data_IF_764254979887
#
_entry.id   IF_764254979887
#
_cell.length_a   1.000
_cell.length_b   1.000
_cell.length_c   1.000
_cell.angle_alpha   90.00
_cell.angle_beta   90.00
_cell.angle_gamma   90.00
#
_symmetry.space_group_name_H-M   'P 1'
#
loop_
_entity.id
_entity.type
_entity.pdbx_description
1 polymer ?
#
# COMPACT_ATOMS: atom_id res chain seq x y z
N UNK A 1 34.00 14.32 -5.05
CA UNK A 1 33.82 13.19 -4.51
C UNK A 1 32.83 12.56 -4.16
N UNK A 2 32.25 11.64 -5.00
CA UNK A 2 30.73 10.96 -4.94
C UNK A 2 30.96 9.91 -3.30
N UNK A 3 29.55 9.98 -2.39
CA UNK A 3 29.88 9.11 -1.40
C UNK A 3 29.82 7.81 -1.90
N UNK A 4 30.42 6.64 -0.97
CA UNK A 4 30.38 5.49 -1.57
C UNK A 4 29.38 5.46 -0.62
N UNK A 5 28.48 4.26 -1.69
CA UNK A 5 26.98 3.59 -1.54
C UNK A 5 27.57 1.97 -0.56
N UNK A 6 27.55 1.78 0.58
CA UNK A 6 27.06 0.72 1.04
C UNK A 6 26.25 0.08 1.61
N UNK A 7 25.62 -1.12 1.23
CA UNK A 7 25.49 -2.38 1.72
C UNK A 7 24.34 -3.05 0.82
N UNK A 8 24.79 -3.97 0.29
CA UNK A 8 24.10 -5.13 -0.64
C UNK A 8 23.02 -4.68 -1.92
N UNK A 9 23.02 -5.90 -2.49
CA UNK A 9 22.23 -5.03 -4.13
C UNK A 9 20.27 -5.41 -3.52
N UNK A 10 20.04 -3.76 -3.06
CA UNK A 10 18.24 -3.87 -2.81
C UNK A 10 18.18 -4.81 -3.56
N UNK A 11 17.00 -5.93 -3.19
CA UNK A 11 16.52 -6.44 -4.52
C UNK A 11 15.47 -6.32 -4.96
N UNK A 12 15.17 -4.51 -4.26
CA UNK A 12 14.26 -3.52 -5.11
C UNK A 12 14.61 -2.93 -6.26
N UNK A 13 13.83 -3.33 -7.44
CA UNK A 13 14.06 -2.27 -8.52
C UNK A 13 14.11 -0.78 -8.22
N UNK A 14 14.97 -0.44 -8.79
CA UNK A 14 14.67 1.51 -9.06
C UNK A 14 13.94 1.88 -9.22
N UNK A 15 13.29 3.10 -8.96
CA UNK A 15 12.13 3.89 -9.32
C UNK A 15 11.82 4.45 -10.58
N UNK A 16 13.10 4.47 -11.33
CA UNK A 16 13.48 4.92 -12.37
C UNK A 16 13.18 4.26 -13.53
N UNK A 17 11.99 3.79 -14.54
CA UNK A 17 11.78 2.93 -15.28
C UNK A 17 10.66 3.51 -15.90
N UNK A 18 10.73 3.45 -17.43
CA UNK A 18 9.17 3.95 -18.42
C UNK A 18 8.67 3.58 -17.32
N UNK A 19 7.27 4.12 -17.76
CA UNK A 19 5.61 4.13 -17.01
C UNK A 19 5.14 4.25 -18.34
N UNK A 20 3.74 3.43 -18.65
CA UNK A 20 2.59 3.60 -19.31
C UNK A 20 1.85 4.36 -18.51
N UNK A 21 1.04 5.25 -18.87
CA UNK A 21 -0.01 5.95 -18.42
C UNK A 21 -1.42 6.20 -19.11
N UNK A 22 -2.28 6.31 -18.34
CA UNK A 22 -3.55 6.33 -19.27
C UNK A 22 -4.28 7.57 -18.79
N UNK A 23 -4.98 8.53 -19.50
CA UNK A 23 -5.74 9.40 -18.99
C UNK A 23 -6.84 9.50 -19.35
N UNK A 24 -7.85 9.33 -18.27
CA UNK A 24 -9.89 9.59 -18.66
C UNK A 24 -9.99 10.35 -17.67
N UNK A 25 -11.62 10.89 -17.99
CA UNK A 25 -12.02 11.88 -17.24
C UNK A 25 -13.01 10.54 -16.36
N UNK A 26 -13.57 10.83 -15.28
CA UNK A 26 -14.96 10.87 -14.69
C UNK A 26 -16.14 10.91 -15.63
N UNK A 27 -16.65 9.85 -15.50
CA UNK A 27 -17.86 9.77 -16.26
C UNK A 27 -19.05 10.25 -15.63
N UNK A 28 -18.54 10.35 -14.45
CA UNK A 28 -19.65 11.15 -13.31
C UNK A 28 -19.35 13.04 -13.69
N UNK A 29 -17.85 13.23 -13.64
CA UNK A 29 -17.56 14.64 -13.75
C UNK A 29 -16.61 14.93 -14.79
N UNK A 30 -17.30 16.10 -15.71
CA UNK A 30 -16.48 15.89 -16.88
C UNK A 30 -15.02 16.98 -16.36
N UNK A 31 -14.93 17.65 -15.46
CA UNK A 31 -13.92 18.28 -14.51
C UNK A 31 -13.08 17.59 -13.56
N UNK A 32 -13.27 16.45 -13.75
CA UNK A 32 -12.24 15.31 -13.01
C UNK A 32 -11.72 14.22 -14.15
N UNK A 33 -10.50 14.74 -14.04
CA UNK A 33 -9.05 14.19 -14.82
C UNK A 33 -8.73 12.80 -14.14
N UNK A 34 -8.62 11.69 -14.15
CA UNK A 34 -7.64 10.38 -13.60
C UNK A 34 -6.38 10.32 -14.35
N UNK A 35 -5.02 10.30 -14.02
CA UNK A 35 -4.69 10.42 -14.83
C UNK A 35 -3.80 8.85 -13.60
N UNK A 36 -3.66 7.71 -14.57
CA UNK A 36 -3.65 5.90 -13.81
C UNK A 36 -2.36 5.17 -14.27
N UNK A 37 -1.26 5.32 -13.59
CA UNK A 37 -0.29 4.48 -13.94
C UNK A 37 -0.32 2.78 -14.53
N UNK A 38 -0.63 2.43 -15.74
CA UNK A 38 -0.69 0.94 -15.76
C UNK A 38 0.10 0.33 -15.74
N UNK A 39 1.50 0.40 -15.69
CA UNK A 39 2.21 0.02 -15.33
C UNK A 39 2.70 -1.11 -13.49
N UNK A 40 2.02 0.18 -12.97
CA UNK A 40 1.35 -0.55 -11.47
C UNK A 40 0.45 -1.41 -11.43
N UNK A 41 -0.65 -0.72 -12.01
CA UNK A 41 -2.14 -1.53 -12.01
C UNK A 41 -2.19 -2.70 -12.97
N UNK A 42 -1.30 -3.08 -14.05
CA UNK A 42 -1.23 -4.74 -14.32
C UNK A 42 0.08 -5.25 -13.57
N UNK A 43 0.71 -4.84 -12.86
CA UNK A 43 1.34 -5.64 -12.06
C UNK A 43 0.97 -7.03 -11.36
N UNK A 44 1.27 -7.55 -10.43
CA UNK A 44 1.55 -8.89 -10.05
C UNK A 44 2.01 -8.50 -8.29
N UNK A 45 1.52 -7.13 -8.22
CA UNK A 45 2.19 -6.74 -6.96
C UNK A 45 1.43 -7.67 -5.74
N UNK A 46 1.52 -8.26 -4.89
CA UNK A 46 0.11 -8.35 -3.34
C UNK A 46 1.15 -8.17 -2.16
N UNK A 47 0.59 -7.71 -1.50
CA UNK A 47 0.47 -7.73 -0.06
C UNK A 47 1.47 -9.31 0.56
N UNK A 48 3.03 -8.98 1.10
CA UNK A 48 3.22 -10.23 1.58
C UNK A 48 3.38 -10.32 3.71
N UNK A 49 2.59 -9.70 3.54
CA UNK A 49 3.23 -9.07 5.10
C UNK A 49 2.54 -10.78 5.93
N UNK A 50 3.09 -11.17 6.73
CA UNK A 50 3.27 -12.71 7.44
C UNK A 50 3.94 -13.61 6.91
N UNK A 51 4.40 -13.16 5.85
CA UNK A 51 5.22 -14.45 4.78
C UNK A 51 6.90 -14.32 5.35
N UNK A 52 7.48 -14.82 4.28
CA UNK A 52 8.86 -14.47 4.75
C UNK A 52 9.62 -13.84 3.42
N UNK A 53 8.73 -13.37 2.44
CA UNK A 53 9.27 -12.52 1.76
C UNK A 53 8.75 -10.86 2.04
N UNK A 54 7.76 -10.73 3.34
CA UNK A 54 8.05 -9.47 3.99
C UNK A 54 8.97 -9.46 4.84
N UNK A 55 9.62 -8.15 4.84
CA UNK A 55 11.24 -7.69 5.65
C UNK A 55 11.21 -6.63 6.84
N UNK A 56 10.05 -6.20 6.50
CA UNK A 56 9.57 -5.02 7.40
C UNK A 56 10.50 -4.50 6.71
N UNK A 57 10.21 -2.85 7.46
CA UNK A 57 10.51 -1.35 6.85
C UNK A 57 11.78 -1.16 8.19
N UNK A 58 11.77 -1.69 9.25
CA UNK A 58 12.84 -0.94 9.63
C UNK A 58 13.81 -2.80 9.80
N UNK A 59 15.21 -2.11 10.15
CA UNK A 59 16.04 -3.01 10.07
C UNK A 59 15.85 -4.26 10.99
N UNK A 60 15.99 -5.23 11.10
CA UNK A 60 16.20 -6.63 12.35
C UNK A 60 14.63 -6.91 12.83
N UNK A 61 13.43 -5.86 12.03
CA UNK A 61 12.17 -6.06 12.77
C UNK A 61 11.19 -6.42 11.11
N UNK A 62 11.54 -7.53 10.78
CA UNK A 62 10.47 -8.08 9.41
C UNK A 62 8.94 -8.49 9.92
N UNK A 63 8.58 -8.57 10.92
CA UNK A 63 7.65 -9.11 11.56
C UNK A 63 6.29 -7.75 11.79
N UNK A 64 7.09 -6.73 12.05
CA UNK A 64 6.02 -5.24 11.64
C UNK A 64 5.65 -4.54 10.75
N UNK A 65 6.25 -5.63 9.40
CA UNK A 65 5.87 -4.76 8.10
C UNK A 65 5.97 -3.15 7.63
N UNK A 66 4.76 -2.87 7.13
CA UNK A 66 4.61 -1.27 7.28
C UNK A 66 4.49 -0.74 8.34
N UNK A 67 3.80 -1.78 9.44
CA UNK A 67 3.27 -0.60 10.30
C UNK A 67 4.09 -0.03 11.78
N UNK A 68 5.52 -0.02 11.60
CA UNK A 68 6.76 0.23 12.75
C UNK A 68 6.00 2.18 13.10
N UNK A 69 5.64 2.59 11.96
CA UNK A 69 5.73 4.23 12.61
C UNK A 69 4.54 5.01 13.16
N UNK A 70 3.43 3.43 12.92
CA UNK A 70 2.08 4.16 13.25
C UNK A 70 1.50 4.53 12.13
N UNK A 71 0.45 5.01 11.79
CA UNK A 71 -0.42 6.00 10.93
C UNK A 71 -1.34 6.98 11.31
N UNK A 72 -0.59 7.78 10.66
CA UNK A 72 -1.02 9.64 10.97
C UNK A 72 -2.56 9.44 10.19
N UNK A 73 -3.57 9.99 11.14
CA UNK A 73 -5.16 10.24 10.99
C UNK A 73 -5.19 11.68 9.82
N UNK A 74 -5.96 11.23 8.70
CA UNK A 74 -5.87 12.13 7.70
C UNK A 74 -6.85 13.46 8.09
N UNK A 75 -8.46 13.32 8.79
CA UNK A 75 -9.21 13.91 9.28
C UNK A 75 -9.78 13.42 10.39
N UNK A 76 -11.11 13.67 10.40
CA UNK A 76 -12.17 13.58 11.62
C UNK A 76 -12.87 12.28 11.33
N UNK A 77 -13.17 12.11 9.87
CA UNK A 77 -14.10 10.83 9.37
C UNK A 77 -12.81 9.81 9.10
N UNK A 78 -11.88 10.21 9.61
CA UNK A 78 -10.77 8.64 9.33
C UNK A 78 -10.97 8.24 10.99
N UNK A 79 -10.68 9.34 11.76
CA UNK A 79 -10.64 9.74 13.35
C UNK A 79 -12.21 8.47 13.84
N UNK A 80 -13.05 8.82 13.00
CA UNK A 80 -14.41 8.21 13.29
C UNK A 80 -14.59 6.79 12.54
N UNK A 81 -13.92 6.93 11.89
CA UNK A 81 -13.94 5.33 10.95
C UNK A 81 -12.99 4.50 12.15
N UNK A 82 -11.99 5.15 12.61
CA UNK A 82 -11.46 4.27 13.57
C UNK A 82 -11.72 3.49 14.87
N UNK A 83 -12.28 4.79 15.22
CA UNK A 83 -13.13 4.58 16.59
C UNK A 83 -14.31 3.47 16.43
N UNK A 84 -14.97 3.80 15.33
CA UNK A 84 -16.13 2.70 15.12
C UNK A 84 -15.53 1.26 14.99
N UNK A 85 -14.18 1.37 14.51
CA UNK A 85 -13.40 -0.32 14.21
C UNK A 85 -13.06 -0.61 15.69
N UNK A 86 -12.61 0.41 16.36
CA UNK A 86 -12.20 0.15 17.58
C UNK A 86 -12.96 -0.91 18.68
N UNK A 87 -14.09 -0.19 18.42
CA UNK A 87 -15.37 -0.32 19.18
C UNK A 87 -15.78 -1.80 19.18
N UNK A 88 -15.62 -2.44 17.87
CA UNK A 88 -15.52 -3.98 17.44
C UNK A 88 -14.45 -4.74 17.96
N UNK A 89 -13.58 -4.39 18.66
CA UNK A 89 -12.26 -5.22 18.85
C UNK A 89 -12.61 -5.63 20.18
N UNK A 90 -12.27 -6.83 20.22
CA UNK A 90 -12.35 -8.00 21.70
C UNK A 90 -10.66 -8.21 21.83
N UNK A 91 -10.51 -8.50 23.24
CA UNK A 91 -9.31 -9.02 23.43
C UNK A 91 -8.88 -10.48 22.44
N UNK A 92 -9.62 -10.88 22.41
CA UNK A 92 -9.35 -12.15 21.02
C UNK A 92 -9.03 -11.48 19.78
N UNK A 93 -8.96 -10.49 19.72
CA UNK A 93 -8.49 -9.73 18.22
C UNK A 93 -7.36 -9.00 18.45
N UNK A 94 -7.10 -8.42 19.55
CA UNK A 94 -6.51 -7.12 19.84
C UNK A 94 -5.15 -6.89 20.89
N UNK A 95 -3.89 -7.76 21.14
CA UNK A 95 -3.25 -8.19 21.75
C UNK A 95 -2.91 -6.69 22.72
N UNK A 96 -3.18 -5.48 22.32
CA UNK A 96 -2.72 -4.87 22.94
C UNK A 96 -4.23 -4.01 23.88
N UNK A 97 -5.11 -4.07 23.51
CA UNK A 97 -6.24 -4.12 23.80
C UNK A 97 -6.65 -3.03 24.70
N UNK A 98 -5.65 -3.36 26.00
CA UNK A 98 -6.05 -3.04 27.46
C UNK A 98 -5.12 -1.98 27.44
N UNK A 99 -3.98 -1.92 26.66
CA UNK A 99 -3.10 -0.51 26.73
C UNK A 99 -3.77 0.32 25.78
N UNK A 100 -4.47 0.01 24.89
CA UNK A 100 -5.01 0.83 23.64
C UNK A 100 -6.25 1.80 24.54
N UNK A 101 -7.48 1.22 25.75
CA UNK A 101 -8.10 1.38 25.90
C UNK A 101 -7.74 2.28 27.23
N UNK A 102 -6.36 2.24 27.85
CA UNK A 102 -6.06 2.32 29.23
C UNK A 102 -5.84 4.28 28.83
N UNK A 103 -5.66 4.83 29.89
CA UNK A 103 -5.38 6.34 30.07
C UNK A 103 -5.16 7.04 29.19
N UNK A 104 -3.97 6.37 28.44
CA UNK A 104 -3.06 6.95 27.00
C UNK A 104 -3.80 6.67 26.15
N UNK A 105 -5.13 6.27 25.69
CA UNK A 105 -5.28 6.25 24.63
C UNK A 105 -4.86 5.08 23.17
N UNK A 106 -5.25 4.95 22.41
CA UNK A 106 -4.35 4.51 21.24
C UNK A 106 -4.17 5.00 20.08
N UNK A 107 -4.40 6.61 20.38
CA UNK A 107 -4.17 7.58 19.21
C UNK A 107 -2.92 8.48 20.35
N UNK A 108 -2.01 9.12 19.85
CA UNK A 108 -1.21 10.35 20.27
C UNK A 108 -0.93 11.06 19.11
N UNK A 109 -0.32 12.58 19.80
CA UNK A 109 0.12 13.63 18.86
C UNK A 109 1.74 13.29 18.69
N UNK A 110 1.97 14.04 17.43
CA UNK A 110 3.50 13.56 16.89
C UNK A 110 3.51 14.59 15.70
N UNK A 111 4.93 14.96 15.14
CA UNK A 111 5.26 15.78 14.30
C UNK A 111 4.83 15.02 12.74
N UNK A 112 4.10 15.38 11.98
CA UNK A 112 4.53 15.66 10.49
C UNK A 112 4.48 16.84 9.68
N UNK A 113 5.52 16.90 8.58
CA UNK A 113 5.30 18.19 8.05
C UNK A 113 5.47 19.41 9.14
N UNK A 114 6.04 19.15 10.18
CA UNK A 114 5.90 20.39 11.12
C UNK A 114 4.66 21.38 11.61
N UNK A 115 3.78 19.98 11.07
CA UNK A 115 2.34 20.07 11.97
C UNK A 115 2.20 19.29 13.15
N UNK A 116 1.25 19.48 13.93
CA UNK A 116 0.88 18.42 15.43
C UNK A 116 -0.35 18.06 14.74
N UNK A 117 -0.09 16.61 14.37
CA UNK A 117 -1.32 15.81 13.75
C UNK A 117 -1.19 14.05 15.04
N UNK A 118 -2.15 13.91 14.42
CA UNK A 118 -2.66 12.52 15.44
C UNK A 118 -2.57 11.29 14.74
N UNK A 119 -1.82 10.22 15.36
CA UNK A 119 -1.70 9.59 14.88
C UNK A 119 -1.54 7.72 15.58
N UNK A 120 -2.03 7.02 15.14
CA UNK A 120 -1.88 5.31 16.07
C UNK A 120 -0.70 5.20 16.85
N UNK A 121 -1.02 5.69 18.14
CA UNK A 121 0.32 5.21 18.86
C UNK A 121 1.65 4.10 18.73
N UNK A 122 2.47 4.01 19.31
CA UNK A 122 3.50 2.98 19.04
C UNK A 122 3.94 2.09 20.44
N UNK A 123 3.88 0.96 20.26
CA UNK A 123 4.12 0.28 21.77
C UNK A 123 5.29 -0.03 21.32
N UNK A 124 6.95 -0.43 21.79
CA UNK A 124 7.42 -1.20 21.53
C UNK A 124 8.13 -1.27 20.10
N UNK A 125 8.17 0.12 20.01
CA UNK A 125 8.76 0.36 18.08
C UNK A 125 7.41 -0.52 16.79
N UNK A 126 6.05 -0.34 17.31
CA UNK A 126 5.23 -0.95 16.25
C UNK A 126 4.12 -0.15 16.61
N UNK A 127 2.80 0.16 16.02
CA UNK A 127 1.83 0.31 15.68
C UNK A 127 0.95 -0.22 17.22
N UNK A 128 0.16 -0.01 17.76
CA UNK A 128 -0.24 -0.32 19.15
C UNK A 128 -1.67 -1.01 18.59
N UNK A 129 -2.21 -1.62 17.19
CA UNK A 129 -2.55 -2.24 16.32
C UNK A 129 -1.73 -3.36 15.85
N UNK A 130 -0.60 -3.53 15.89
CA UNK A 130 0.18 -4.90 15.50
C UNK A 130 0.24 -6.22 16.18
N UNK A 131 -0.70 -6.97 16.16
CA UNK A 131 -0.53 -8.24 17.27
C UNK A 131 0.91 -8.92 16.93
N UNK A 132 1.78 -9.02 17.88
CA UNK A 132 3.10 -9.75 17.39
C UNK A 132 3.03 -11.09 17.16
N UNK A 133 3.97 -12.29 16.97
CA UNK A 133 4.08 -13.70 16.68
C UNK A 133 3.51 -14.30 18.04
N UNK A 134 3.21 -14.93 17.69
CA UNK A 134 2.53 -16.09 19.22
C UNK A 134 1.12 -15.28 19.61
N UNK A 135 0.73 -14.28 19.29
CA UNK A 135 -0.57 -14.01 19.98
C UNK A 135 -1.98 -15.13 19.30
N UNK A 136 -2.72 -15.47 19.95
CA UNK A 136 -3.30 -16.65 19.88
C UNK A 136 -4.83 -15.78 18.76
N UNK A 137 -4.95 -14.68 18.74
CA UNK A 137 -5.78 -14.25 17.58
C UNK A 137 -4.97 -13.94 16.43
N UNK A 138 -3.70 -14.58 16.19
CA UNK A 138 -3.18 -14.15 14.84
C UNK A 138 -1.86 -12.85 14.70
N UNK A 139 -1.06 -13.24 14.14
CA UNK A 139 0.01 -11.98 13.88
C UNK A 139 -0.60 -10.75 13.05
N UNK A 140 -0.26 -9.75 13.24
CA UNK A 140 -0.28 -8.76 11.92
C UNK A 140 -1.60 -7.70 12.85
N UNK A 141 -1.86 -6.78 11.59
CA UNK A 141 -2.93 -5.81 12.15
C UNK A 141 -4.21 -5.98 12.91
N UNK A 142 -4.61 -5.99 13.86
CA UNK A 142 -6.14 -6.28 15.09
C UNK A 142 -7.12 -5.89 13.89
N UNK A 143 -6.91 -4.84 13.47
CA UNK A 143 -8.07 -4.23 12.37
C UNK A 143 -8.22 -5.11 10.91
N UNK A 144 -7.10 -5.33 10.29
CA UNK A 144 -7.24 -6.30 9.60
C UNK A 144 -7.96 -7.67 9.32
N UNK A 145 -7.38 -7.97 10.67
CA UNK A 145 -7.82 -9.53 11.17
C UNK A 145 -9.04 -9.53 11.55
N UNK A 146 -9.26 -8.51 12.31
CA UNK A 146 -11.02 -8.49 12.61
C UNK A 146 -11.79 -8.19 11.07
N UNK A 147 -11.83 -7.42 10.20
CA UNK A 147 -12.34 -7.53 9.43
C UNK A 147 -12.44 -8.75 8.19
N UNK A 148 -11.06 -9.42 8.18
CA UNK A 148 -11.41 -10.70 7.42
C UNK A 148 -12.54 -11.43 8.09
N UNK A 149 -12.15 -11.34 9.56
CA UNK A 149 -13.34 -12.22 10.79
C UNK A 149 -14.46 -11.89 10.20
N UNK A 150 -14.96 -10.60 9.82
CA UNK A 150 -16.07 -10.05 9.97
C UNK A 150 -16.78 -10.37 8.16
N UNK A 151 -15.56 -10.53 7.73
CA UNK A 151 -16.16 -11.08 6.52
C UNK A 151 -16.39 -9.49 5.12
N UNK A 152 -16.19 -8.38 5.39
CA UNK A 152 -15.48 -6.69 5.26
C UNK A 152 -14.11 -6.75 4.94
N UNK A 153 -14.26 -5.51 3.81
CA UNK A 153 -13.05 -5.61 3.45
C UNK A 153 -12.13 -4.72 4.22
N UNK A 154 -11.35 -4.94 4.42
CA UNK A 154 -10.24 -4.38 5.16
C UNK A 154 -10.29 -2.30 5.42
N UNK A 155 -10.07 -2.08 4.53
CA UNK A 155 -10.44 -0.61 3.92
C UNK A 155 -11.25 0.15 4.87
N UNK A 156 -12.59 -0.92 5.18
CA UNK A 156 -13.61 0.01 6.12
C UNK A 156 -13.12 -0.18 7.67
N UNK A 157 -11.82 -0.97 8.06
CA UNK A 157 -11.65 -0.61 9.55
C UNK A 157 -10.56 -0.15 9.51
N UNK A 158 -10.02 -0.41 9.00
CA UNK A 158 -8.56 0.74 8.83
C UNK A 158 -7.96 2.42 8.69
N UNK A 159 -7.09 3.05 9.70
CA UNK A 159 -6.94 4.17 9.19
C UNK A 159 -6.30 4.53 8.05
N UNK A 160 -6.72 5.47 6.97
CA UNK A 160 -6.80 6.11 5.52
C UNK A 160 -5.68 5.13 4.94
N UNK A 161 -4.41 6.16 5.75
CA UNK A 161 -2.65 5.84 5.42
C UNK A 161 -2.96 4.29 5.36
N UNK A 162 -3.17 3.27 6.22
CA UNK A 162 -3.06 2.32 6.50
C UNK A 162 -3.85 1.64 5.36
N UNK A 163 -4.93 1.35 4.98
CA UNK A 163 -5.29 0.80 3.48
C UNK A 163 -5.39 1.32 2.02
N UNK A 164 -4.83 2.74 1.95
CA UNK A 164 -3.99 3.43 0.74
C UNK A 164 -2.99 2.55 0.53
N UNK A 165 -2.25 2.04 1.58
CA UNK A 165 -1.02 1.39 0.89
C UNK A 165 -1.05 0.03 0.21
N UNK A 166 -0.63 0.02 -0.99
CA UNK A 166 0.65 0.32 -1.80
C UNK A 166 0.02 1.77 -2.56
N UNK A 167 -1.50 1.80 -3.02
CA UNK A 167 -1.42 2.66 -3.89
C UNK A 167 -1.49 4.26 -3.32
N UNK A 168 -1.01 5.28 -4.31
CA UNK A 168 -0.28 6.09 -4.01
C UNK A 168 -1.25 6.84 -4.89
N UNK A 169 -2.35 8.00 -4.28
CA UNK A 169 -3.38 8.98 -4.63
C UNK A 169 -2.66 10.25 -4.51
N UNK A 170 -2.53 11.40 -5.47
CA UNK A 170 -2.36 12.60 -5.09
C UNK A 170 -3.55 13.03 -6.29
N UNK A 171 -4.10 14.41 -5.59
CA UNK A 171 -4.89 15.44 -6.21
C UNK A 171 -4.58 16.78 -6.51
N UNK A 172 -4.67 17.56 -7.66
CA UNK A 172 -4.39 18.67 -7.27
C UNK A 172 -5.53 19.10 -8.45
N UNK A 173 -5.70 20.79 -8.41
CA UNK A 173 -6.57 21.91 -9.12
C UNK A 173 -5.47 21.93 -10.48
N UNK A 174 -5.81 21.89 -11.36
CA UNK A 174 -5.03 22.37 -13.18
C UNK A 174 -5.94 23.21 -13.46
N UNK A 175 -5.30 24.25 -13.59
CA UNK A 175 -5.92 25.52 -14.70
C UNK A 175 -5.31 25.15 -15.81
N UNK A 176 -6.09 25.21 -16.92
CA UNK A 176 -5.99 24.40 -18.37
C UNK A 176 -5.85 25.96 -18.97
N UNK A 177 -5.24 26.32 -20.39
CA UNK A 177 -5.08 27.37 -21.34
C UNK A 177 -6.15 27.78 -22.02
N UNK A 178 -7.45 27.09 -21.94
CA UNK A 178 -8.55 28.05 -21.90
C UNK A 178 -9.33 28.54 -20.83
N UNK A 179 -8.46 28.27 -19.74
CA UNK A 179 -8.99 29.03 -18.40
C UNK A 179 -10.00 28.43 -17.39
N UNK A 180 -10.44 27.22 -17.74
CA UNK A 180 -11.14 26.33 -17.32
C UNK A 180 -10.31 25.77 -15.92
N UNK A 181 -10.73 25.07 -14.68
CA UNK A 181 -10.23 24.58 -13.94
C UNK A 181 -10.44 22.85 -13.94
N UNK A 182 -9.65 22.20 -13.23
CA UNK A 182 -10.28 20.89 -13.29
C UNK A 182 -9.29 19.98 -12.23
N UNK A 183 -10.32 18.96 -11.75
CA UNK A 183 -9.48 18.24 -10.77
C UNK A 183 -8.54 17.05 -10.96
N UNK A 184 -7.10 17.27 -10.98
CA UNK A 184 -6.64 15.95 -11.45
C UNK A 184 -6.28 14.73 -10.74
N UNK A 185 -6.83 14.05 -10.60
CA UNK A 185 -6.51 12.92 -9.36
C UNK A 185 -5.10 11.47 -10.62
N UNK A 186 -4.27 11.52 -9.38
CA UNK A 186 -3.01 10.59 -9.96
C UNK A 186 -3.37 9.11 -9.31
N UNK A 187 -2.78 7.95 -9.60
CA UNK A 187 -2.80 7.13 -8.99
C UNK A 187 -1.56 6.12 -9.75
N UNK A 188 -0.91 5.88 -8.64
CA UNK A 188 0.70 5.23 -8.64
C UNK A 188 0.84 4.54 -7.53
N UNK A 189 1.36 3.35 -7.62
CA UNK A 189 2.54 2.71 -6.64
C UNK A 189 2.97 4.15 -5.65
N UNK A 190 2.97 3.45 -3.92
CA UNK A 190 3.71 4.15 -3.54
C UNK A 190 4.87 3.38 -2.98
N UNK A 191 6.43 4.45 -3.96
CA UNK A 191 7.23 3.73 -3.96
C UNK A 191 7.85 4.39 -2.68
N UNK A 192 9.44 4.64 -2.95
CA UNK A 192 9.82 5.26 -1.55
C UNK A 192 9.85 6.60 -1.60
N UNK A 193 9.82 7.49 -2.83
CA UNK A 193 9.60 9.04 -2.98
C UNK A 193 8.32 9.39 -2.83
N UNK A 194 7.24 7.97 -2.45
CA UNK A 194 6.33 8.76 -2.30
C UNK A 194 6.11 8.93 -0.49
N UNK A 195 7.09 8.29 0.29
CA UNK A 195 7.03 8.69 2.13
C UNK A 195 8.37 9.71 2.06
N UNK A 196 8.56 11.15 0.69
CA UNK A 196 9.17 12.10 1.01
C UNK A 196 10.90 11.95 1.01
N UNK A 197 11.48 12.41 2.32
CA UNK A 197 13.05 12.45 2.01
C UNK A 197 13.11 10.60 3.46
N UNK A 198 12.16 10.66 3.87
CA UNK A 198 12.12 9.45 5.14
C UNK A 198 12.24 8.14 4.26
N UNK A 199 11.47 8.18 2.95
CA UNK A 199 12.05 7.17 2.28
C UNK A 199 13.17 6.11 2.22
N UNK A 200 14.42 7.06 1.72
CA UNK A 200 15.30 6.53 1.54
C UNK A 200 15.53 5.72 2.78
N UNK A 201 15.29 6.25 3.81
CA UNK A 201 15.96 5.44 5.32
C UNK A 201 15.03 4.04 5.67
N UNK A 202 13.71 3.83 4.61
CA UNK A 202 13.40 2.36 5.01
C UNK A 202 14.27 1.35 4.81
N UNK A 203 14.27 0.46 5.75
CA UNK A 203 15.02 -0.51 5.21
C UNK A 203 14.49 -1.40 3.72
N UNK A 204 13.29 -1.56 3.76
CA UNK A 204 12.43 -2.17 2.66
C UNK A 204 11.29 -2.00 2.10
N UNK A 205 11.41 -1.97 1.20
CA UNK A 205 9.62 -2.02 0.57
C UNK A 205 9.16 -2.49 -0.45
N UNK A 206 8.01 -2.95 -0.08
CA UNK A 206 7.50 -4.20 -1.04
C UNK A 206 7.33 -4.01 -2.74
N UNK A 207 6.97 -2.74 -2.97
CA UNK A 207 6.23 -2.51 -4.56
C UNK A 207 7.66 -2.06 -5.04
N UNK A 208 8.80 -2.24 -4.62
CA UNK A 208 9.71 -2.55 -5.54
C UNK A 208 10.65 -3.77 -5.79
N UNK A 209 9.81 -4.92 -4.46
CA UNK A 209 11.07 -5.96 -4.48
C UNK A 209 10.50 -7.11 -5.18
N UNK A 210 10.82 -7.73 -6.04
CA UNK A 210 10.10 -8.83 -7.01
C UNK A 210 9.63 -10.00 -6.11
N UNK A 211 9.61 -10.43 -4.86
CA UNK A 211 9.32 -11.38 -4.19
C UNK A 211 7.92 -11.19 -3.33
N UNK A 212 7.65 -9.49 -3.51
CA UNK A 212 6.26 -9.02 -3.54
C UNK A 212 5.22 -8.92 -4.90
N UNK A 213 5.91 -9.41 -6.35
CA UNK A 213 4.97 -9.45 -7.09
C UNK A 213 4.69 -10.75 -7.57
N UNK A 214 4.08 -11.53 -7.18
CA UNK A 214 3.78 -12.65 -7.05
C UNK A 214 2.48 -13.60 -7.14
N UNK A 215 1.25 -12.09 -7.09
CA UNK A 215 0.02 -11.98 -6.65
C UNK A 215 -0.58 -12.95 -7.88
N UNK A 216 -1.41 -13.70 -8.04
CA UNK A 216 -2.43 -14.54 -9.26
C UNK A 216 -3.06 -13.68 -9.77
N UNK A 217 -3.97 -12.50 -9.17
CA UNK A 217 -4.45 -11.18 -9.37
C UNK A 217 -3.67 -10.04 -9.72
N UNK A 218 -4.21 -9.29 -10.73
CA UNK A 218 -2.87 -8.26 -10.84
C UNK A 218 -3.49 -7.01 -10.01
N UNK A 219 -3.05 -6.02 -9.77
CA UNK A 219 -3.56 -4.88 -9.07
C UNK A 219 -4.96 -3.86 -8.95
N UNK A 220 -4.57 -3.82 -10.38
CA UNK A 220 -6.15 -3.35 -10.90
C UNK A 220 -7.90 -4.30 -10.16
N UNK A 221 -7.37 -5.65 -10.04
CA UNK A 221 -8.35 -6.54 -9.96
C UNK A 221 -7.54 -6.91 -7.91
N UNK A 222 -7.16 -7.12 -7.54
CA UNK A 222 -6.36 -7.12 -5.78
C UNK A 222 -6.76 -6.26 -4.91
N UNK A 223 -6.99 -4.97 -5.36
CA UNK A 223 -6.82 -3.94 -4.69
C UNK A 223 -8.37 -2.95 -5.44
N UNK A 224 -9.39 -3.86 -5.75
CA UNK A 224 -10.52 -3.12 -6.36
C UNK A 224 -11.38 -2.34 -5.46
N UNK A 225 -11.24 -2.82 -4.40
CA UNK A 225 -12.44 -2.42 -3.14
C UNK A 225 -11.58 -1.15 -2.86
N UNK A 226 -9.94 -1.28 -2.77
CA UNK A 226 -9.28 0.66 -2.44
C UNK A 226 -9.34 1.16 -3.77
N UNK A 227 -8.80 1.11 -4.98
CA UNK A 227 -9.54 1.52 -6.10
C UNK A 227 -10.79 2.47 -6.09
N UNK A 228 -12.32 1.64 -5.87
CA UNK A 228 -13.41 2.15 -5.67
C UNK A 228 -13.84 3.25 -4.90
N UNK A 229 -13.32 2.65 -3.49
CA UNK A 229 -12.76 4.41 -2.58
C UNK A 229 -12.81 5.21 -2.81
N UNK A 230 -11.32 5.00 -3.46
CA UNK A 230 -10.30 6.05 -3.88
C UNK A 230 -10.88 6.92 -5.20
N UNK A 231 -11.51 6.51 -6.17
CA UNK A 231 -12.12 6.78 -7.40
C UNK A 231 -13.88 7.05 -7.34
N UNK A 232 -14.13 6.47 -6.45
CA UNK A 232 -15.59 6.01 -6.93
C UNK A 232 -16.07 5.18 -7.92
N UNK A 233 -16.93 4.20 -7.73
CA UNK A 233 -17.87 3.23 -8.62
C UNK A 233 -17.46 3.23 -10.06
N UNK A 234 -18.18 4.38 -10.80
CA UNK A 234 -17.93 4.73 -12.05
C UNK A 234 -16.44 5.15 -12.68
N UNK A 235 -15.90 5.63 -12.13
CA UNK A 235 -14.32 6.00 -12.09
C UNK A 235 -13.65 4.84 -12.35
N UNK A 236 -13.67 3.96 -10.84
CA UNK A 236 -13.07 2.58 -11.14
C UNK A 236 -13.26 1.67 -12.03
N UNK A 237 -14.85 1.50 -12.25
CA UNK A 237 -15.67 0.45 -13.39
C UNK A 237 -14.64 1.18 -14.69
N UNK A 238 -13.99 2.22 -15.17
CA UNK A 238 -13.75 2.89 -16.42
C UNK A 238 -12.84 2.68 -16.30
N UNK A 239 -11.61 2.30 -15.51
CA UNK A 239 -10.54 2.36 -15.21
C UNK A 239 -10.20 0.62 -15.14
N UNK A 240 -10.81 0.32 -14.79
CA UNK A 240 -11.14 -1.68 -14.99
C UNK A 240 -11.14 -2.33 -16.17
N UNK A 241 -12.10 -1.86 -16.89
CA UNK A 241 -12.47 -1.63 -18.22
C UNK A 241 -11.22 -1.59 -18.96
N UNK A 242 -10.48 -0.39 -18.72
CA UNK A 242 -9.17 0.04 -19.82
C UNK A 242 -8.14 -1.21 -19.51
N UNK A 243 -8.00 -1.51 -18.41
CA UNK A 243 -6.90 -2.37 -17.91
C UNK A 243 -7.21 -4.01 -18.33
N UNK A 244 -8.46 -4.45 -18.28
CA UNK A 244 -9.04 -5.70 -19.36
C UNK A 244 -8.65 -5.62 -20.32
N UNK A 245 -9.21 -4.54 -20.81
CA UNK A 245 -8.76 -4.54 -22.75
C UNK A 245 -7.47 -4.16 -22.91
N UNK A 246 -6.53 -3.91 -22.17
CA UNK A 246 -4.98 -3.86 -22.67
C UNK A 246 -4.65 -4.82 -22.40
N UNK A 247 -5.22 -6.04 -21.17
CA UNK A 247 -4.42 -7.33 -21.05
C UNK A 247 -5.07 -8.45 -22.33
N UNK A 248 -6.22 -8.41 -22.71
CA UNK A 248 -6.99 -8.60 -23.75
C UNK A 248 -5.53 -8.59 -25.24
N UNK A 249 -5.46 -7.29 -25.54
CA UNK A 249 -4.73 -7.09 -26.10
C UNK A 249 -3.29 -7.63 -26.21
N UNK A 250 -3.02 -7.37 -25.26
CA UNK A 250 -1.51 -8.02 -24.92
C UNK A 250 -0.47 -6.81 -24.86
N UNK A 251 -1.31 -5.72 -24.69
CA UNK A 251 -0.50 -4.28 -24.46
C UNK A 251 -0.26 -4.12 -23.15
N UNK A 252 0.92 -4.59 -22.44
CA UNK A 252 0.76 -4.60 -21.10
C UNK A 252 2.28 -3.96 -20.54
N UNK A 253 2.27 -2.58 -20.12
CA UNK A 253 3.77 -2.41 -19.74
C UNK A 253 3.99 -3.12 -18.29
N UNK A 254 5.10 -4.36 -18.67
CA UNK A 254 5.06 -5.03 -17.37
C UNK A 254 6.36 -4.08 -16.75
N UNK A 255 5.78 -4.32 -15.34
CA UNK A 255 6.42 -3.32 -13.98
C UNK A 255 8.03 -4.44 -13.64
N UNK A 256 9.31 -4.10 -13.55
CA UNK A 256 10.30 -4.41 -13.75
C UNK A 256 10.59 -5.59 -12.36
N UNK A 257 9.92 -5.19 -11.26
CA UNK A 257 9.61 -6.09 -10.33
C UNK A 257 8.95 -7.53 -10.53
N UNK A 258 7.89 -7.11 -11.53
CA UNK A 258 7.09 -8.02 -12.38
C UNK A 258 7.84 -8.69 -12.78
N UNK A 259 8.80 -8.33 -13.39
CA UNK A 259 9.64 -8.92 -14.82
C UNK A 259 10.91 -9.94 -13.90
N UNK A 260 11.36 -9.21 -13.20
CA UNK A 260 12.23 -9.59 -12.34
C UNK A 260 11.62 -11.29 -11.42
N UNK A 261 10.35 -11.03 -10.88
CA UNK A 261 9.87 -12.21 -10.44
C UNK A 261 9.95 -13.50 -11.49
N UNK A 262 9.64 -13.18 -12.59
CA UNK A 262 9.04 -13.98 -13.26
C UNK A 262 10.36 -14.62 -14.67
N UNK A 263 11.37 -14.35 -13.48
CA UNK A 263 13.05 -14.40 -14.69
C UNK A 263 13.52 -15.72 -13.26
N UNK A 264 12.96 -15.26 -11.88
CA UNK A 264 13.58 -16.16 -10.94
C UNK A 264 12.61 -17.83 -10.99
N UNK A 265 11.67 -17.52 -11.41
CA UNK A 265 10.89 -18.61 -11.24
C UNK A 265 11.06 -19.75 -12.54
N UNK A 266 11.48 -19.08 -13.59
CA UNK A 266 12.17 -19.95 -14.58
C UNK A 266 13.68 -20.67 -14.43
N UNK A 267 14.40 -20.03 -14.02
CA UNK A 267 15.76 -20.41 -13.60
C UNK A 267 15.73 -21.61 -12.20
N UNK A 268 14.47 -21.43 -11.50
CA UNK A 268 14.58 -22.61 -10.21
C UNK A 268 13.74 -24.01 -10.85
N UNK A 269 13.34 -23.62 -12.42
CA UNK A 269 12.79 -24.68 -13.05
C UNK A 269 13.93 -25.24 -13.97
N UNK A 270 14.88 -24.21 -14.50
CA UNK A 270 15.89 -25.17 -15.47
C UNK A 270 17.36 -25.59 -14.14
N UNK A 271 16.99 -25.22 -12.98
CA UNK A 271 17.92 -26.17 -12.14
C UNK A 271 17.64 -27.72 -11.61
N UNK A 272 16.02 -27.39 -11.93
CA UNK A 272 15.62 -29.06 -11.47
C UNK A 272 15.48 -30.70 -12.52
N UNK A 273 15.73 -30.09 -13.78
CA UNK A 273 15.93 -30.62 -14.95
C UNK A 273 17.29 -31.07 -14.96
N UNK A 274 18.38 -30.64 -14.00
CA UNK A 274 19.94 -30.98 -14.39
C UNK A 274 20.24 -32.06 -13.12
N UNK A 275 19.80 -32.93 -12.57
CA UNK A 275 19.95 -33.71 -11.91
C UNK A 275 20.24 -35.18 -12.52
N UNK A 276 21.16 -35.71 -12.81
CA UNK A 276 21.83 -36.96 -13.56
C UNK A 276 21.55 -37.96 -12.71
#
# INVERSE_FOLDING_TARGET
MTPAQPASPRREVGPDFPREWVEFYDPDNPEHLIAADLTWLLSRWTCVFGTAACRGIVAGRPDDGCCSHGAFLCDEDDRAKLDDAVAQLTDADWQLRDKGLGKKGYLEYDENDGEEQLRTRTVKGACIFLNRPGFAGGAGCALHIKAVRLGVEPLTMKPDVCWQLPIRRSQEWVTRPDETEILKTTITEFDRRGWGPGGADLHWYCTGDPAAHVGARQVWQSLGPELTELLGEKAYAELAAICQRRNELGLVAVHPATAAAGRSERSDVDFDDRLP
#
